data_IF_868471459324
#
_entry.id   IF_868471459324
#
_cell.length_a   1.000
_cell.length_b   1.000
_cell.length_c   1.000
_cell.angle_alpha   90.00
_cell.angle_beta   90.00
_cell.angle_gamma   90.00
#
_symmetry.space_group_name_H-M   'P 1'
#
loop_
_entity.id
_entity.type
_entity.pdbx_description
1 polymer ?
#
# COMPACT_ATOMS: atom_id res chain seq x y z
N UNK A 1 11.46 40.07 -14.20
CA UNK A 1 10.58 39.31 -14.74
C UNK A 1 10.65 37.45 -14.71
N UNK A 2 11.26 37.07 -15.68
CA UNK A 2 11.22 35.84 -15.94
C UNK A 2 12.39 35.01 -14.91
N UNK A 3 13.26 35.46 -14.84
CA UNK A 3 13.76 35.14 -13.52
C UNK A 3 13.62 34.74 -12.37
N UNK A 4 12.24 35.64 -11.89
CA UNK A 4 11.88 35.52 -10.72
C UNK A 4 10.57 34.21 -10.95
N UNK A 5 10.19 34.07 -11.51
CA UNK A 5 9.23 33.17 -12.06
C UNK A 5 9.72 31.81 -12.23
N UNK A 6 11.18 31.66 -12.74
CA UNK A 6 12.12 30.21 -12.71
C UNK A 6 12.45 29.94 -11.43
N UNK A 7 12.78 31.18 -10.57
CA UNK A 7 13.19 30.85 -9.10
C UNK A 7 11.91 29.90 -8.49
N UNK A 8 10.88 30.39 -8.87
CA UNK A 8 9.43 30.03 -7.54
C UNK A 8 9.19 29.04 -8.08
N UNK A 9 9.40 28.41 -9.48
CA UNK A 9 8.95 27.08 -9.96
C UNK A 9 10.06 26.04 -9.50
N UNK A 10 11.28 26.87 -10.09
CA UNK A 10 12.68 25.12 -9.36
C UNK A 10 12.00 25.61 -7.68
N UNK A 11 11.85 26.23 -6.39
CA UNK A 11 11.79 25.86 -5.61
C UNK A 11 10.08 24.92 -5.31
N UNK A 12 8.86 25.51 -6.56
CA UNK A 12 7.93 24.17 -6.43
C UNK A 12 8.43 22.82 -6.63
N UNK A 13 9.30 22.47 -7.58
CA UNK A 13 10.18 21.67 -7.91
C UNK A 13 10.57 20.60 -7.11
N UNK A 14 11.66 21.58 -6.49
CA UNK A 14 12.60 20.75 -5.18
C UNK A 14 11.34 20.43 -4.11
N UNK A 15 10.31 21.29 -3.50
CA UNK A 15 10.02 21.46 -2.80
C UNK A 15 8.53 20.10 -2.83
N UNK A 16 8.10 20.32 -4.07
CA UNK A 16 6.37 19.53 -4.43
C UNK A 16 6.85 17.91 -4.85
N UNK A 17 8.14 18.01 -5.59
CA UNK A 17 8.43 16.97 -6.04
C UNK A 17 9.76 16.09 -5.52
N UNK A 18 10.94 16.90 -5.72
CA UNK A 18 12.25 16.13 -5.52
C UNK A 18 12.55 15.85 -3.94
N UNK A 19 11.65 16.80 -3.08
CA UNK A 19 12.15 16.42 -1.57
C UNK A 19 10.88 15.23 -0.97
N UNK A 20 9.80 14.96 -1.23
CA UNK A 20 9.33 13.94 -1.62
C UNK A 20 9.70 12.44 -1.80
N UNK A 21 10.09 12.44 -2.87
CA UNK A 21 10.72 11.54 -3.75
C UNK A 21 12.03 11.02 -3.35
N UNK A 22 13.09 12.07 -2.64
CA UNK A 22 14.10 11.65 -1.60
C UNK A 22 13.85 11.12 -0.44
N UNK A 23 12.46 11.53 0.23
CA UNK A 23 12.24 11.37 1.30
C UNK A 23 11.33 9.40 1.30
N UNK A 24 10.31 9.46 0.63
CA UNK A 24 10.30 7.78 -0.08
C UNK A 24 10.93 7.23 0.28
N UNK A 25 12.23 7.09 -0.82
CA UNK A 25 13.59 6.63 -1.47
C UNK A 25 14.57 5.96 -0.01
N UNK A 26 14.57 7.19 0.76
CA UNK A 26 15.22 6.97 2.07
C UNK A 26 14.23 5.96 3.15
N UNK A 27 13.14 6.62 3.31
CA UNK A 27 12.38 5.72 4.05
C UNK A 27 12.01 4.47 3.48
N UNK A 28 11.77 3.84 2.82
CA UNK A 28 12.03 2.48 1.47
C UNK A 28 13.14 1.91 1.90
N UNK A 29 13.87 2.60 1.83
CA UNK A 29 15.40 2.16 2.00
C UNK A 29 16.03 1.74 3.46
N UNK A 30 15.42 2.46 4.35
CA UNK A 30 15.61 2.43 5.83
C UNK A 30 14.72 1.11 6.34
N UNK A 31 13.44 0.91 5.91
CA UNK A 31 12.91 -0.23 6.32
C UNK A 31 13.07 -1.67 5.32
N UNK A 32 13.92 -1.62 4.74
CA UNK A 32 14.26 -2.48 3.93
C UNK A 32 14.25 -2.31 2.59
N UNK A 33 14.99 -2.76 1.46
CA UNK A 33 14.61 -2.66 0.33
C UNK A 33 13.37 -3.69 -0.06
N UNK A 34 12.30 -3.11 -0.77
CA UNK A 34 11.02 -4.26 -0.82
C UNK A 34 11.40 -4.84 -2.37
N UNK A 35 11.54 -6.41 -2.15
CA UNK A 35 11.96 -7.01 -2.92
C UNK A 35 11.37 -7.32 -3.97
N UNK A 36 11.45 -8.71 -5.09
CA UNK A 36 10.70 -8.72 -6.41
C UNK A 36 9.26 -9.57 -5.82
N UNK A 37 8.22 -9.48 -6.75
CA UNK A 37 7.24 -10.24 -6.59
C UNK A 37 7.44 -11.56 -6.42
N UNK A 38 8.45 -11.97 -6.64
CA UNK A 38 8.54 -13.51 -6.37
C UNK A 38 8.75 -13.88 -5.17
N UNK A 39 9.14 -13.00 -3.78
CA UNK A 39 10.03 -12.87 -2.56
C UNK A 39 8.51 -12.33 -1.98
N UNK A 40 7.24 -11.72 -2.85
CA UNK A 40 6.42 -11.19 -2.11
C UNK A 40 5.68 -12.37 -1.29
N UNK A 41 4.82 -12.13 0.44
CA UNK A 41 4.57 -12.69 1.53
C UNK A 41 3.27 -12.73 1.04
N UNK A 42 1.90 -13.66 0.84
CA UNK A 42 1.03 -13.28 0.86
C UNK A 42 -0.01 -13.90 2.39
N UNK A 43 0.49 -14.34 3.05
CA UNK A 43 0.03 -14.80 4.59
C UNK A 43 -0.30 -13.53 5.20
N UNK A 44 -1.10 -14.22 6.49
CA UNK A 44 -1.50 -13.00 7.10
C UNK A 44 -0.24 -12.26 7.89
N UNK A 45 -0.34 -10.80 8.20
CA UNK A 45 0.45 -10.16 9.34
C UNK A 45 0.29 -10.23 10.59
N UNK A 46 -0.98 -10.67 10.82
CA UNK A 46 -1.65 -10.73 12.02
C UNK A 46 -2.07 -9.39 12.65
N UNK A 47 -2.07 -8.17 11.73
CA UNK A 47 -2.97 -7.23 11.80
C UNK A 47 -4.01 -7.22 11.95
N UNK A 48 -4.54 -8.01 11.41
CA UNK A 48 -6.38 -8.17 11.79
C UNK A 48 -7.00 -9.15 13.03
N UNK A 49 -7.39 -9.05 13.62
CA UNK A 49 -8.24 -9.73 14.99
C UNK A 49 -9.06 -10.62 14.01
N UNK A 50 -9.59 -12.20 14.42
CA UNK A 50 -10.09 -12.88 13.30
C UNK A 50 -11.75 -12.26 13.43
N UNK A 51 -11.92 -12.45 11.96
CA UNK A 51 -13.45 -11.69 12.01
C UNK A 51 -14.55 -12.35 12.98
N UNK A 52 -14.48 -13.40 13.12
CA UNK A 52 -15.23 -14.25 14.43
C UNK A 52 -15.48 -13.24 15.41
N UNK A 53 -14.38 -12.44 16.21
CA UNK A 53 -13.80 -11.96 17.31
C UNK A 53 -14.38 -10.43 17.38
N UNK A 54 -14.81 -9.80 15.88
CA UNK A 54 -15.32 -8.66 15.71
C UNK A 54 -17.12 -8.83 15.41
N UNK A 55 -17.85 -8.56 16.66
CA UNK A 55 -19.23 -8.72 15.93
C UNK A 55 -19.87 -7.76 15.34
N UNK A 56 -18.89 -6.58 14.96
CA UNK A 56 -19.83 -5.67 13.54
C UNK A 56 -19.40 -5.66 12.78
N UNK A 57 -20.67 -5.25 11.99
CA UNK A 57 -20.02 -5.16 10.17
C UNK A 57 -19.03 -3.75 10.71
N UNK A 58 -18.01 -3.76 9.53
CA UNK A 58 -16.81 -3.17 9.35
C UNK A 58 -16.31 -2.78 7.86
N UNK A 59 -15.75 -2.32 7.15
CA UNK A 59 -15.17 -1.98 5.89
C UNK A 59 -13.85 -1.51 5.83
N UNK A 60 -12.68 -1.19 5.88
CA UNK A 60 -11.16 -1.26 6.12
C UNK A 60 -10.84 -0.87 4.37
N UNK A 61 -9.93 0.19 4.74
CA UNK A 61 -8.73 0.09 3.77
C UNK A 61 -7.39 0.00 3.90
N UNK A 62 -6.43 -1.49 3.62
CA UNK A 62 -5.41 -1.73 3.89
C UNK A 62 -4.39 -1.13 2.80
N UNK A 63 -3.48 -0.51 3.30
CA UNK A 63 -2.32 -0.08 2.40
C UNK A 63 -1.40 -0.98 2.73
N UNK A 64 -0.73 -1.73 2.00
CA UNK A 64 0.60 -2.38 2.02
C UNK A 64 1.79 -1.99 0.84
N UNK A 65 2.89 -2.17 1.25
CA UNK A 65 4.28 -1.59 0.20
C UNK A 65 3.87 -2.30 -1.02
N UNK A 66 4.44 -1.86 -2.00
CA UNK A 66 4.76 -2.11 -3.23
C UNK A 66 6.46 -2.46 -3.16
N UNK A 67 6.11 -3.71 -4.74
CA UNK A 67 7.45 -4.38 -4.86
C UNK A 67 8.89 -2.69 -5.39
N UNK A 68 10.02 -3.17 -5.10
CA UNK A 68 11.03 -2.80 -5.52
C UNK A 68 10.91 -1.00 -5.74
N UNK A 69 11.10 -0.56 -6.71
CA UNK A 69 11.37 1.32 -6.75
C UNK A 69 10.27 1.96 -6.47
N UNK A 70 8.88 1.01 -6.96
CA UNK A 70 7.56 1.62 -6.96
C UNK A 70 6.83 2.10 -5.29
N UNK A 71 7.67 1.32 -4.17
CA UNK A 71 7.52 1.63 -3.08
C UNK A 71 7.70 3.01 -2.49
N UNK A 72 8.86 3.76 -3.48
CA UNK A 72 9.22 5.30 -3.16
C UNK A 72 8.29 6.10 -3.90
N UNK A 73 7.03 5.69 -4.26
CA UNK A 73 5.48 6.45 -4.88
C UNK A 73 4.10 6.27 -4.33
N UNK A 74 4.19 4.70 -4.14
CA UNK A 74 2.74 4.20 -3.89
C UNK A 74 2.85 2.71 -3.37
N UNK A 75 1.99 2.60 -2.70
CA UNK A 75 1.16 1.73 -1.79
C UNK A 75 0.08 0.60 -2.48
N UNK A 76 0.21 -0.40 -2.11
CA UNK A 76 -0.46 -1.40 -2.35
C UNK A 76 -1.95 -1.14 -1.39
N UNK A 77 -3.28 -1.04 -2.29
CA UNK A 77 -4.32 -0.81 -1.01
C UNK A 77 -5.61 -1.67 -1.92
N UNK A 78 -5.78 -2.18 -0.48
CA UNK A 78 -7.02 -3.47 -0.65
C UNK A 78 -8.33 -2.89 0.46
N UNK A 79 -9.04 -2.90 -0.14
CA UNK A 79 -10.83 -3.26 0.65
C UNK A 79 -11.19 -4.54 1.34
N UNK A 80 -11.21 -4.33 2.75
CA UNK A 80 -10.92 -5.83 3.42
C UNK A 80 -12.23 -5.51 4.11
N UNK A 81 -13.26 -6.31 4.32
CA UNK A 81 -15.41 -5.87 4.76
C UNK A 81 -15.81 -7.36 5.08
N UNK A 82 -16.49 -6.93 6.26
CA UNK A 82 -17.36 -8.09 6.90
C UNK A 82 -18.56 -7.59 7.01
N UNK A 83 -19.60 -8.29 7.14
CA UNK A 83 -21.17 -7.77 7.39
C UNK A 83 -20.98 -8.16 9.06
N UNK A 84 -21.97 -7.36 9.83
CA UNK A 84 -22.01 -7.90 11.04
C UNK A 84 -22.09 -9.54 11.23
N UNK A 85 -21.39 -9.84 12.23
CA UNK A 85 -21.84 -11.04 12.76
C UNK A 85 -20.55 -12.58 11.58
N UNK A 86 -20.40 -12.08 10.50
CA UNK A 86 -19.77 -12.75 9.90
C UNK A 86 -18.55 -13.07 10.42
N UNK A 87 -17.89 -14.78 9.79
CA UNK A 87 -16.81 -14.90 10.19
C UNK A 87 -15.57 -14.91 9.83
N UNK A 88 -15.79 -14.34 8.65
CA UNK A 88 -14.80 -14.44 7.75
C UNK A 88 -14.59 -12.98 6.77
N UNK A 89 -13.49 -12.68 7.08
CA UNK A 89 -12.88 -11.23 6.43
C UNK A 89 -13.27 -11.25 4.79
N UNK A 90 -13.97 -10.03 4.02
CA UNK A 90 -13.73 -10.44 2.58
C UNK A 90 -12.60 -9.17 1.92
N UNK A 91 -11.67 -9.65 1.33
CA UNK A 91 -10.67 -8.82 0.60
C UNK A 91 -11.05 -8.79 -1.15
N UNK A 92 -10.82 -7.46 -1.43
CA UNK A 92 -10.87 -6.90 -2.74
C UNK A 92 -9.93 -6.30 -2.67
N UNK A 93 -8.88 -6.42 -3.77
CA UNK A 93 -7.89 -6.03 -4.43
C UNK A 93 -8.30 -5.84 -5.94
N UNK A 94 -7.44 -4.95 -6.55
CA UNK A 94 -7.17 -3.96 -7.80
C UNK A 94 -5.69 -4.59 -8.36
N UNK A 95 -5.53 -5.56 -9.39
CA UNK A 95 -4.09 -5.84 -9.59
C UNK A 95 -4.04 -5.33 -11.52
N UNK A 96 -2.53 -4.78 -12.13
CA UNK A 96 -2.42 -4.72 -12.72
C UNK A 96 -2.37 -5.60 -14.16
N UNK A 97 -2.58 -7.38 -13.81
CA UNK A 97 -2.35 -8.52 -14.88
C UNK A 97 -3.50 -9.55 -14.38
N UNK A 98 -4.15 -9.92 -15.39
CA UNK A 98 -4.94 -10.96 -15.45
C UNK A 98 -6.34 -9.97 -15.14
N UNK A 99 -6.96 -10.91 -14.38
CA UNK A 99 -8.48 -10.53 -14.02
C UNK A 99 -7.96 -9.65 -12.86
N UNK A 100 -8.67 -7.78 -13.53
CA UNK A 100 -7.91 -6.78 -12.48
C UNK A 100 -8.91 -6.81 -11.34
N UNK A 101 -9.83 -6.77 -10.54
CA UNK A 101 -10.38 -7.57 -9.53
C UNK A 101 -10.03 -8.64 -9.02
N UNK A 102 -9.91 -9.02 -7.83
CA UNK A 102 -9.16 -10.18 -7.22
C UNK A 102 -10.30 -10.08 -5.93
N UNK A 103 -11.19 -11.28 -5.99
CA UNK A 103 -11.64 -11.62 -4.25
C UNK A 103 -11.16 -12.77 -3.49
N UNK A 104 -10.72 -12.47 -1.98
CA UNK A 104 -9.85 -13.54 -1.39
C UNK A 104 -8.77 -14.18 -1.99
N UNK A 105 -8.06 -13.63 -3.47
CA UNK A 105 -6.88 -13.93 -3.65
C UNK A 105 -5.96 -13.69 -2.57
N UNK A 106 -5.29 -13.04 -1.82
CA UNK A 106 -4.71 -13.23 -0.21
C UNK A 106 -5.13 -13.17 0.95
N UNK A 107 -4.67 -13.25 2.15
CA UNK A 107 -5.11 -12.76 3.28
C UNK A 107 -5.43 -11.87 3.83
N UNK A 108 -6.48 -11.24 4.37
CA UNK A 108 -7.50 -10.05 4.72
C UNK A 108 -6.22 -9.15 5.16
N UNK A 109 -5.35 -9.19 5.63
CA UNK A 109 -4.48 -8.62 6.17
C UNK A 109 -2.31 -8.86 5.13
N UNK A 110 -2.81 -9.37 4.08
CA UNK A 110 -1.77 -10.16 4.16
C UNK A 110 -0.24 -9.31 3.68
N UNK A 111 0.76 -9.73 3.93
CA UNK A 111 2.36 -8.80 4.46
C UNK A 111 2.78 -8.42 2.80
N UNK A 112 2.50 -8.81 1.73
CA UNK A 112 2.87 -8.30 0.52
C UNK A 112 4.85 -7.98 0.63
N UNK A 113 5.46 -7.05 0.43
CA UNK A 113 6.48 -7.06 0.59
C UNK A 113 6.89 -6.49 1.78
N UNK A 114 5.99 -6.73 3.12
CA UNK A 114 6.19 -5.81 4.02
C UNK A 114 5.99 -4.79 4.60
N UNK A 115 5.37 -4.90 6.20
CA UNK A 115 4.99 -3.28 6.90
C UNK A 115 5.83 -2.51 6.73
#
# INVERSE_FOLDING_TARGET
MLRHSLRWFLRFVLVAVIIPIVLGAAISYARGWPESWRNARWESSGLLPQARDVPEALVMVIAARTGRWKSIFAEHTAIVLKPEGASDWTRYDVVGWGSPVRRNAYAADALWYGN
#
